data_IF_015207384038
#
_entry.id   IF_015207384038
#
_cell.length_a   1.000
_cell.length_b   1.000
_cell.length_c   1.000
_cell.angle_alpha   90.00
_cell.angle_beta   90.00
_cell.angle_gamma   90.00
#
_symmetry.space_group_name_H-M   'P 1'
#
loop_
_entity.id
_entity.type
_entity.pdbx_description
1 polymer ?
#
# COMPACT_ATOMS: atom_id res chain seq x y z
N UNK A 1 -8.55 -36.83 8.75
CA UNK A 1 -9.36 -35.64 9.44
C UNK A 1 -10.94 -35.31 9.00
N UNK A 2 -11.61 -35.66 9.84
CA UNK A 2 -12.99 -35.28 9.16
C UNK A 2 -13.37 -34.36 8.22
N UNK A 3 -14.19 -34.44 7.34
CA UNK A 3 -14.87 -33.02 6.46
C UNK A 3 -15.42 -31.67 7.18
N UNK A 4 -15.96 -32.42 8.60
CA UNK A 4 -16.61 -30.78 9.16
C UNK A 4 -15.46 -30.16 9.85
N UNK A 5 -14.22 -30.65 10.08
CA UNK A 5 -13.42 -30.28 10.99
C UNK A 5 -12.85 -28.61 9.43
N UNK A 6 -13.07 -29.11 8.11
CA UNK A 6 -12.41 -28.85 7.63
C UNK A 6 -13.21 -27.16 6.61
N UNK A 7 -14.70 -27.45 7.07
CA UNK A 7 -15.84 -27.01 6.74
C UNK A 7 -15.78 -25.40 8.28
N UNK A 8 -15.86 -26.39 9.45
CA UNK A 8 -15.43 -25.42 10.55
C UNK A 8 -14.46 -24.39 10.59
N UNK A 9 -13.23 -24.98 9.72
CA UNK A 9 -11.87 -24.11 9.77
C UNK A 9 -12.24 -22.73 8.76
N UNK A 10 -12.63 -23.27 7.48
CA UNK A 10 -13.35 -22.16 6.42
C UNK A 10 -14.13 -21.81 7.20
N UNK A 11 -15.35 -21.81 7.94
CA UNK A 11 -16.39 -21.10 8.42
C UNK A 11 -15.83 -19.56 9.44
N UNK A 12 -15.10 -20.48 10.48
CA UNK A 12 -14.24 -19.35 11.29
C UNK A 12 -13.55 -18.48 10.86
N UNK A 13 -12.69 -18.82 9.75
CA UNK A 13 -11.96 -18.23 9.02
C UNK A 13 -12.60 -16.65 8.32
N UNK A 14 -13.51 -17.02 7.80
CA UNK A 14 -14.84 -16.32 6.83
C UNK A 14 -15.18 -15.14 7.80
N UNK A 15 -15.70 -15.75 9.24
CA UNK A 15 -16.48 -14.96 10.13
C UNK A 15 -15.29 -14.15 10.45
N UNK A 16 -14.03 -14.57 11.24
CA UNK A 16 -13.38 -13.35 11.80
C UNK A 16 -12.90 -12.66 10.29
N UNK A 17 -12.58 -12.72 8.83
CA UNK A 17 -12.80 -11.45 8.09
C UNK A 17 -13.69 -10.48 8.17
N UNK A 18 -14.72 -11.39 8.16
CA UNK A 18 -16.23 -10.15 8.18
C UNK A 18 -16.04 -9.55 9.52
N UNK A 19 -15.29 -10.27 10.23
CA UNK A 19 -15.80 -9.91 11.94
C UNK A 19 -15.03 -8.34 11.78
N UNK A 20 -13.67 -8.73 11.54
CA UNK A 20 -12.35 -7.58 11.64
C UNK A 20 -12.88 -6.46 10.60
N UNK A 21 -13.15 -6.88 9.10
CA UNK A 21 -13.73 -6.28 8.04
C UNK A 21 -14.78 -4.87 8.71
N UNK A 22 -15.94 -5.90 9.10
CA UNK A 22 -16.95 -5.12 9.83
C UNK A 22 -16.96 -4.10 11.19
N UNK A 23 -15.63 -4.67 11.92
CA UNK A 23 -15.46 -3.54 13.17
C UNK A 23 -14.28 -2.40 12.95
N UNK A 24 -13.88 -2.34 11.79
CA UNK A 24 -12.89 -1.82 11.05
C UNK A 24 -13.73 0.10 10.69
N UNK A 25 -15.65 -0.85 9.69
CA UNK A 25 -16.31 -0.25 9.47
C UNK A 25 -17.28 0.50 10.39
N UNK A 26 -17.22 0.03 11.38
CA UNK A 26 -18.06 0.80 12.47
C UNK A 26 -17.14 1.86 13.76
N UNK A 27 -16.03 1.47 13.95
CA UNK A 27 -15.10 2.58 14.27
C UNK A 27 -15.21 3.73 13.77
N UNK A 28 -15.38 3.88 12.15
CA UNK A 28 -14.70 5.29 11.48
C UNK A 28 -15.96 5.85 11.14
N UNK A 29 -17.24 4.89 10.46
CA UNK A 29 -18.29 5.58 10.04
C UNK A 29 -18.96 6.42 11.00
N UNK A 30 -18.05 6.85 12.72
CA UNK A 30 -18.64 7.52 13.90
C UNK A 30 -17.85 8.72 13.42
N UNK A 31 -16.34 9.03 12.87
CA UNK A 31 -15.91 10.40 12.47
C UNK A 31 -16.61 10.92 11.29
N UNK A 32 -17.04 12.19 11.53
CA UNK A 32 -17.45 12.97 10.38
C UNK A 32 -15.91 13.33 9.83
N UNK A 33 -15.48 13.17 8.18
CA UNK A 33 -14.61 13.13 8.36
C UNK A 33 -14.40 13.94 6.97
N UNK A 34 -13.31 14.82 6.71
CA UNK A 34 -13.33 16.09 5.05
C UNK A 34 -13.94 15.41 3.82
N UNK A 35 -14.17 15.50 2.71
CA UNK A 35 -14.39 14.91 1.50
C UNK A 35 -13.13 14.44 1.04
N UNK A 36 -11.42 14.85 1.37
CA UNK A 36 -10.69 14.19 0.58
C UNK A 36 -10.42 12.86 1.61
N UNK A 37 -10.16 12.97 2.68
CA UNK A 37 -10.36 11.51 3.59
C UNK A 37 -11.81 10.67 2.83
N UNK A 38 -12.18 11.08 2.59
CA UNK A 38 -13.39 10.00 2.06
C UNK A 38 -12.81 9.44 1.06
N UNK A 39 -12.24 9.81 -0.06
CA UNK A 39 -11.75 9.35 -1.44
C UNK A 39 -10.80 8.28 -1.19
N UNK A 40 -10.07 8.80 -0.40
CA UNK A 40 -8.45 8.04 0.26
C UNK A 40 -9.05 7.10 0.91
N UNK A 41 -9.79 6.95 1.89
CA UNK A 41 -10.38 6.07 2.85
C UNK A 41 -10.94 5.06 2.14
N UNK A 42 -11.93 5.37 1.06
CA UNK A 42 -12.87 4.10 0.12
C UNK A 42 -12.21 3.62 -0.56
N UNK A 43 -10.86 4.34 -1.33
CA UNK A 43 -10.12 3.07 -2.43
C UNK A 43 -9.55 2.36 -1.50
N UNK A 44 -8.73 3.04 0.40
CA UNK A 44 -7.72 1.93 0.96
C UNK A 44 -8.70 1.10 1.58
N UNK A 45 -10.04 1.15 1.89
CA UNK A 45 -11.14 0.39 2.20
C UNK A 45 -11.46 -1.13 1.55
N UNK A 46 -11.28 -0.73 0.14
CA UNK A 46 -11.70 -1.79 -1.05
C UNK A 46 -10.78 -2.30 -1.30
N UNK A 47 -9.43 -1.77 -1.39
CA UNK A 47 -8.31 -2.83 -1.52
C UNK A 47 -7.88 -3.95 -0.07
N UNK A 48 -8.24 -3.05 1.23
CA UNK A 48 -7.78 -3.84 2.00
C UNK A 48 -8.85 -5.15 1.96
N UNK A 49 -10.36 -4.74 2.24
CA UNK A 49 -11.47 -5.85 2.05
C UNK A 49 -10.62 -6.61 0.98
N UNK A 50 -10.79 -6.30 0.26
CA UNK A 50 -10.44 -7.42 -1.11
C UNK A 50 -9.33 -8.34 -0.81
N UNK A 51 -8.22 -7.75 -0.15
CA UNK A 51 -6.81 -8.40 0.12
C UNK A 51 -7.60 -9.25 1.33
N UNK A 52 -7.72 -9.16 2.60
CA UNK A 52 -8.36 -9.87 3.60
C UNK A 52 -9.23 -11.25 2.41
N UNK A 53 -10.46 -10.63 1.84
CA UNK A 53 -11.50 -12.09 1.06
C UNK A 53 -10.19 -12.66 0.76
N UNK A 54 -9.74 -12.21 -0.40
CA UNK A 54 -8.39 -12.80 -1.48
C UNK A 54 -7.68 -14.19 0.00
N UNK A 55 -7.08 -13.72 1.00
CA UNK A 55 -6.64 -14.15 1.57
C UNK A 55 -7.24 -15.26 2.61
N UNK A 56 -8.35 -14.74 2.63
CA UNK A 56 -9.20 -15.83 3.43
C UNK A 56 -9.41 -16.99 2.45
N UNK A 57 -10.16 -16.75 0.95
CA UNK A 57 -10.47 -17.48 0.26
C UNK A 57 -9.43 -18.82 -0.12
N UNK A 58 -8.10 -18.15 -0.55
CA UNK A 58 -7.31 -18.57 -0.57
C UNK A 58 -6.94 -20.12 0.54
N UNK A 59 -6.47 -19.33 1.84
CA UNK A 59 -6.35 -20.52 3.15
C UNK A 59 -7.62 -21.52 3.26
N UNK A 60 -8.95 -20.97 2.52
CA UNK A 60 -9.92 -21.97 2.64
C UNK A 60 -10.03 -22.97 1.97
N UNK A 61 -9.26 -22.59 0.26
CA UNK A 61 -8.76 -23.61 -0.52
C UNK A 61 -7.39 -24.77 -0.32
N UNK A 62 -6.85 -24.28 0.21
CA UNK A 62 -5.48 -24.84 0.85
C UNK A 62 -5.64 -26.11 2.15
N UNK A 63 -7.08 -25.98 2.41
CA UNK A 63 -7.46 -27.04 3.33
C UNK A 63 -8.05 -28.49 2.89
N UNK A 64 -8.13 -28.34 1.73
CA UNK A 64 -8.92 -29.43 0.50
C UNK A 64 -7.29 -30.05 0.23
N UNK A 65 -7.27 -31.63 0.33
CA UNK A 65 -5.99 -31.78 -0.05
C UNK A 65 -5.91 -31.77 -1.76
N UNK A 66 -6.89 -32.40 -2.17
CA UNK A 66 -7.27 -32.40 -3.64
C UNK A 66 -6.74 -31.01 -4.49
N UNK A 67 -7.38 -29.81 -3.78
CA UNK A 67 -6.48 -28.45 -4.18
C UNK A 67 -5.61 -28.23 -3.36
N UNK A 68 -4.39 -28.67 -2.53
CA UNK A 68 -3.27 -28.59 -2.15
C UNK A 68 -2.18 -28.57 -3.09
N UNK A 69 -2.66 -29.96 -4.17
CA UNK A 69 -2.16 -30.01 -5.01
C UNK A 69 -1.62 -28.98 -6.24
N UNK A 70 -3.22 -28.37 -6.88
CA UNK A 70 -2.85 -27.37 -7.59
C UNK A 70 -2.65 -25.84 -7.29
N UNK A 71 -2.84 -25.71 -6.25
CA UNK A 71 -2.50 -24.52 -4.93
C UNK A 71 -1.29 -24.37 -4.65
N UNK A 72 -0.43 -25.40 -4.71
CA UNK A 72 0.95 -25.80 -4.44
C UNK A 72 1.99 -25.41 -6.11
N UNK A 73 1.36 -25.52 -7.10
CA UNK A 73 1.64 -25.22 -8.23
C UNK A 73 1.56 -24.13 -8.74
N UNK A 74 0.35 -23.04 -8.69
CA UNK A 74 -0.15 -21.84 -8.61
C UNK A 74 0.62 -21.24 -7.75
N UNK A 75 0.90 -21.33 -6.37
CA UNK A 75 2.05 -20.65 -5.75
C UNK A 75 3.32 -20.50 -6.27
N UNK A 76 3.74 -21.89 -6.27
CA UNK A 76 5.14 -21.93 -7.17
C UNK A 76 5.60 -21.46 -8.45
N UNK A 77 3.95 -21.06 -9.42
CA UNK A 77 4.04 -20.09 -10.51
C UNK A 77 3.93 -18.82 -10.07
N UNK A 78 3.30 -18.05 -8.69
CA UNK A 78 2.85 -16.84 -7.90
C UNK A 78 4.12 -16.00 -8.34
N UNK A 79 5.81 -16.72 -8.14
CA UNK A 79 6.70 -16.14 -8.30
C UNK A 79 6.86 -15.24 -8.97
N UNK A 80 6.41 -15.24 -10.99
CA UNK A 80 6.28 -14.70 -11.48
C UNK A 80 5.63 -13.39 -11.11
N UNK A 81 4.44 -13.48 -10.76
CA UNK A 81 3.35 -12.59 -10.31
C UNK A 81 4.19 -11.46 -8.91
N UNK A 82 4.66 -11.87 -8.34
CA UNK A 82 5.32 -11.15 -7.70
C UNK A 82 6.95 -10.21 -8.03
N UNK A 83 7.17 -10.87 -8.62
CA UNK A 83 8.46 -10.30 -9.67
C UNK A 83 7.72 -9.16 -10.69
N UNK A 84 6.26 -9.22 -11.08
CA UNK A 84 5.79 -8.18 -11.78
C UNK A 84 5.45 -6.99 -11.20
N UNK A 85 4.72 -7.40 -9.20
CA UNK A 85 4.18 -6.51 -8.76
C UNK A 85 5.47 -5.61 -8.46
N UNK A 86 6.26 -6.38 -8.30
CA UNK A 86 7.48 -5.66 -7.56
C UNK A 86 8.26 -4.45 -8.42
N UNK A 87 8.33 -5.15 -9.69
CA UNK A 87 8.93 -4.18 -10.47
C UNK A 87 7.64 -2.95 -10.93
N UNK A 88 6.58 -3.10 -10.90
CA UNK A 88 5.61 -2.11 -10.74
C UNK A 88 5.36 -1.24 -9.61
N UNK A 89 5.59 -1.15 -8.66
CA UNK A 89 5.98 -0.84 -7.55
C UNK A 89 7.62 -0.30 -7.09
N UNK A 90 8.60 -0.18 -8.20
CA UNK A 90 9.75 0.19 -7.91
C UNK A 90 10.02 1.33 -7.65
N UNK A 91 9.18 2.19 -8.68
CA UNK A 91 9.42 4.04 -8.33
C UNK A 91 8.55 4.29 -6.91
N UNK A 92 7.36 3.55 -6.48
CA UNK A 92 6.93 4.49 -5.40
C UNK A 92 7.64 3.83 -4.48
N UNK A 93 8.09 2.71 -4.45
CA UNK A 93 9.06 2.05 -2.87
C UNK A 93 10.39 3.07 -3.02
N UNK A 94 11.21 3.38 -3.97
CA UNK A 94 12.33 3.96 -4.49
C UNK A 94 12.26 5.43 -3.27
N UNK A 95 10.87 6.00 -4.02
CA UNK A 95 10.74 7.59 -3.67
C UNK A 95 10.23 7.24 -2.12
N UNK A 96 9.59 6.63 -1.63
CA UNK A 96 9.60 5.93 -0.50
C UNK A 96 10.76 5.68 0.62
N UNK A 97 11.36 5.17 -0.18
CA UNK A 97 12.71 5.09 0.70
C UNK A 97 13.91 6.20 0.62
N UNK A 98 13.83 7.15 -0.30
CA UNK A 98 14.32 8.16 -0.55
C UNK A 98 14.28 9.30 0.25
N UNK A 99 12.36 9.65 0.27
CA UNK A 99 12.21 10.25 1.42
C UNK A 99 12.56 9.90 3.03
N UNK A 100 12.59 8.63 3.07
CA UNK A 100 12.59 8.59 4.51
C UNK A 100 14.21 8.44 4.57
N UNK A 101 14.94 8.45 3.78
CA UNK A 101 16.75 8.40 3.79
C UNK A 101 16.61 10.01 3.96
N UNK A 102 16.13 11.49 3.63
CA UNK A 102 16.37 12.63 3.46
C UNK A 102 16.18 13.25 4.82
N UNK A 103 15.09 12.44 5.15
CA UNK A 103 13.96 12.96 6.92
C UNK A 103 15.16 12.26 7.80
N UNK A 104 15.82 11.42 7.57
CA UNK A 104 17.05 10.62 8.69
C UNK A 104 18.21 10.99 8.69
N UNK A 105 19.19 11.33 7.26
CA UNK A 105 20.40 11.82 7.12
C UNK A 105 20.60 13.43 6.44
N UNK A 106 18.87 14.15 6.53
CA UNK A 106 19.01 15.61 6.53
C UNK A 106 19.87 15.90 5.15
N UNK A 107 20.23 15.24 4.26
CA UNK A 107 21.19 15.85 3.15
C UNK A 107 20.16 17.19 2.96
N UNK A 108 19.23 17.37 2.64
CA UNK A 108 18.12 17.95 2.21
C UNK A 108 17.30 18.77 3.35
N UNK A 109 17.61 20.18 3.20
CA UNK A 109 16.49 20.70 4.50
C UNK A 109 15.79 21.80 4.01
N UNK A 110 14.40 21.96 4.74
CA UNK A 110 13.51 23.20 4.57
C UNK A 110 13.82 24.33 4.16
N UNK A 111 14.17 25.06 3.26
CA UNK A 111 14.65 26.14 2.55
C UNK A 111 15.59 26.32 2.13
N UNK A 112 16.20 25.06 1.61
CA UNK A 112 17.75 25.06 0.41
C UNK A 112 17.26 25.43 -0.49
N UNK A 113 18.11 26.09 -1.21
CA UNK A 113 18.23 26.29 -2.39
C UNK A 113 18.35 24.88 -2.99
N UNK A 114 18.04 24.75 -4.33
CA UNK A 114 18.10 23.37 -4.76
C UNK A 114 18.08 24.06 -6.84
N UNK A 115 19.02 23.15 -7.57
CA UNK A 115 18.64 23.49 -9.03
C UNK A 115 17.85 21.45 -9.44
N UNK A 116 16.93 20.92 -9.58
CA UNK A 116 16.41 20.19 -10.48
C UNK A 116 15.92 20.16 -11.51
N UNK A 117 16.44 19.45 -12.18
CA UNK A 117 16.14 18.96 -13.91
C UNK A 117 16.00 21.20 -14.52
N UNK A 118 17.25 21.02 -14.15
CA UNK A 118 17.80 22.67 -15.00
C UNK A 118 17.05 23.87 -14.46
N UNK A 119 16.27 23.68 -13.40
CA UNK A 119 15.15 24.87 -12.46
C UNK A 119 15.79 25.22 -11.72
N UNK A 120 16.02 26.42 -10.96
CA UNK A 120 16.34 26.84 -9.47
C UNK A 120 15.25 26.60 -8.73
N UNK A 121 14.68 26.46 -7.63
CA UNK A 121 14.08 26.66 -6.55
C UNK A 121 14.41 26.45 -5.35
N UNK A 122 13.91 26.57 -4.24
CA UNK A 122 13.81 26.42 -2.66
C UNK A 122 12.97 25.50 -2.50
N UNK A 123 13.36 24.98 -1.64
CA UNK A 123 12.31 23.04 -0.56
C UNK A 123 11.51 23.91 0.23
N UNK A 124 10.04 24.10 -0.14
CA UNK A 124 9.24 24.36 0.99
C UNK A 124 8.55 23.23 1.82
N UNK A 125 8.45 21.92 0.95
CA UNK A 125 8.35 21.10 1.83
C UNK A 125 8.93 19.47 1.89
N UNK A 126 9.26 18.98 2.58
CA UNK A 126 9.69 16.93 2.35
C UNK A 126 8.92 15.94 2.80
N UNK A 127 7.90 15.59 1.67
CA UNK A 127 7.21 14.50 1.71
C UNK A 127 7.99 13.49 1.82
N UNK A 128 6.81 12.02 1.84
CA UNK A 128 7.51 10.55 1.97
C UNK A 128 7.93 10.21 0.65
N UNK A 129 7.23 10.66 -0.44
CA UNK A 129 7.30 10.39 -1.60
C UNK A 129 7.74 11.29 -2.44
N UNK A 130 7.35 12.82 -2.38
CA UNK A 130 7.81 13.61 -3.03
C UNK A 130 7.96 14.87 -2.16
N UNK A 131 8.74 15.86 -3.00
CA UNK A 131 9.09 17.30 -2.04
C UNK A 131 8.85 18.00 -3.48
N UNK A 132 8.15 19.24 -2.87
CA UNK A 132 7.72 20.46 -2.90
C UNK A 132 8.86 21.40 -3.15
N UNK A 133 9.47 22.23 -4.33
CA UNK A 133 10.08 23.03 -5.09
C UNK A 133 9.32 24.43 -5.54
N UNK A 134 9.52 25.28 -4.66
CA UNK A 134 9.37 27.08 -5.44
C UNK A 134 10.24 27.32 -5.95
N UNK A 135 10.01 27.62 -7.61
CA UNK A 135 10.45 28.26 -8.32
C UNK A 135 10.70 29.95 -7.88
N UNK A 136 11.64 30.61 -8.90
CA UNK A 136 11.67 31.83 -8.69
C UNK A 136 11.05 32.51 -9.15
N UNK A 137 9.67 31.71 -10.24
CA UNK A 137 8.53 32.50 -10.75
C UNK A 137 7.52 31.82 -9.64
N UNK A 138 7.46 31.39 -8.80
CA UNK A 138 6.55 31.63 -7.83
C UNK A 138 5.74 30.04 -8.00
N UNK A 139 5.83 29.25 -9.19
CA UNK A 139 5.15 28.09 -9.47
C UNK A 139 5.73 27.20 -8.31
N UNK A 140 4.70 25.77 -7.81
CA UNK A 140 4.89 25.10 -7.08
C UNK A 140 5.39 23.70 -7.52
N UNK A 141 6.33 23.50 -7.71
CA UNK A 141 6.91 21.75 -8.24
C UNK A 141 6.83 20.81 -7.28
N UNK A 142 5.74 19.75 -8.11
CA UNK A 142 6.08 18.63 -7.20
C UNK A 142 7.27 17.69 -7.63
N UNK A 143 8.31 16.87 -6.96
CA UNK A 143 9.42 16.47 -7.54
C UNK A 143 9.16 14.77 -6.88
N UNK A 144 9.79 13.58 -7.23
CA UNK A 144 9.82 12.57 -7.30
C UNK A 144 10.96 12.93 -5.82
N UNK A 145 10.78 11.93 -4.44
CA UNK A 145 12.12 11.82 -4.12
C UNK A 145 13.33 11.36 -4.68
N UNK A 146 12.95 10.26 -5.58
CA UNK A 146 13.93 9.11 -6.50
C UNK A 146 15.16 10.47 -6.89
N UNK A 147 14.39 11.60 -7.59
CA UNK A 147 15.18 12.33 -8.44
C UNK A 147 15.87 13.54 -7.93
N UNK A 148 15.83 13.32 -6.58
CA UNK A 148 16.57 14.83 -5.78
C UNK A 148 17.64 14.28 -5.36
#
# INVERSE_FOLDING_TARGET
MPLWHRLVVVAVVMLITIAVARLIDRRIASRQLAPEAITRYRVARRSVTTAIVFVGLLSALLVIPQVRAVAGGLLASSAVLGIVVGFASQRTLGNFVAGLLIAFTQPLRLGDDVVVEDTPGVVEEIGLIYTFVRTEDGDRLVIPNEKL
#
